data_IF_813802844626
#
_entry.id   IF_813802844626
#
_cell.length_a   1.000
_cell.length_b   1.000
_cell.length_c   1.000
_cell.angle_alpha   90.00
_cell.angle_beta   90.00
_cell.angle_gamma   90.00
#
_symmetry.space_group_name_H-M   'P 1'
#
loop_
_entity.id
_entity.type
_entity.pdbx_description
1 polymer ?
#
# COMPACT_ATOMS: atom_id res chain seq x y z
N UNK A 1 -3.68 0.31 -3.03
CA UNK A 1 -3.60 1.10 -2.14
C UNK A 1 -5.09 2.04 -1.97
N UNK A 2 -5.48 2.41 -1.14
CA UNK A 2 -6.64 3.49 -0.88
C UNK A 2 -5.79 4.44 -0.12
N UNK A 3 -6.75 5.82 -0.15
CA UNK A 3 -5.90 7.12 0.39
C UNK A 3 -7.01 7.11 1.90
N UNK A 4 -7.62 6.30 2.16
CA UNK A 4 -8.19 5.93 3.81
C UNK A 4 -8.87 7.21 3.52
N UNK A 5 -9.59 7.22 2.98
CA UNK A 5 -10.90 8.38 2.85
C UNK A 5 -12.11 8.05 3.25
N UNK A 6 -13.29 8.41 4.13
CA UNK A 6 -14.31 8.16 4.14
C UNK A 6 -14.62 7.20 2.52
N UNK A 7 -15.26 7.85 2.31
CA UNK A 7 -15.84 7.00 1.16
C UNK A 7 -15.28 5.44 0.68
N UNK A 8 -14.26 5.76 0.77
CA UNK A 8 -13.48 4.42 0.50
C UNK A 8 -13.55 3.27 0.99
N UNK A 9 -12.86 3.67 2.84
CA UNK A 9 -13.58 2.87 3.91
C UNK A 9 -15.13 2.50 3.81
N UNK A 10 -15.90 2.99 3.80
CA UNK A 10 -17.89 3.14 3.38
C UNK A 10 -17.96 2.07 2.48
N UNK A 11 -16.92 2.34 0.81
CA UNK A 11 -17.27 1.43 -0.18
C UNK A 11 -16.39 -0.50 0.30
N UNK A 12 -16.07 -0.43 1.02
CA UNK A 12 -14.90 -1.41 1.75
C UNK A 12 -16.61 -1.86 2.62
N UNK A 13 -16.94 -1.40 3.37
CA UNK A 13 -17.95 -1.91 4.80
C UNK A 13 -19.12 -2.81 3.67
N UNK A 14 -19.35 -2.03 2.29
CA UNK A 14 -20.69 -2.91 1.59
C UNK A 14 -20.03 -4.04 1.08
N UNK A 15 -19.07 -4.63 1.02
CA UNK A 15 -18.05 -5.74 1.08
C UNK A 15 -19.40 -7.31 1.42
N UNK A 16 -19.51 -7.84 0.08
CA UNK A 16 -20.39 -9.29 0.50
C UNK A 16 -19.31 -9.99 1.54
N UNK A 17 -19.70 -10.88 2.12
CA UNK A 17 -19.15 -11.77 3.04
C UNK A 17 -18.26 -12.94 2.10
N UNK A 18 -18.63 -13.03 0.90
CA UNK A 18 -18.05 -14.17 -0.25
C UNK A 18 -16.61 -13.43 -0.71
N UNK A 19 -16.71 -11.86 -0.87
CA UNK A 19 -15.82 -11.37 -1.25
C UNK A 19 -14.68 -10.93 -0.71
N UNK A 20 -15.02 -10.68 0.32
CA UNK A 20 -14.06 -9.81 1.49
C UNK A 20 -13.11 -10.45 1.87
N UNK A 21 -12.73 -12.01 2.26
CA UNK A 21 -11.69 -12.83 2.15
C UNK A 21 -11.05 -12.94 1.09
N UNK A 22 -11.12 -12.54 -0.26
CA UNK A 22 -10.45 -12.08 -1.45
C UNK A 22 -9.72 -11.57 -1.43
N UNK A 23 -10.01 -9.94 -0.64
CA UNK A 23 -9.16 -9.15 -0.80
C UNK A 23 -8.46 -8.72 0.21
N UNK A 24 -7.37 -8.15 0.10
CA UNK A 24 -6.52 -7.46 1.06
C UNK A 24 -5.98 -6.19 0.81
N UNK A 25 -6.88 -5.38 0.95
CA UNK A 25 -6.58 -3.95 0.66
C UNK A 25 -5.43 -3.32 1.74
N UNK A 26 -4.75 -2.36 0.91
CA UNK A 26 -3.43 -1.55 1.60
C UNK A 26 -4.43 0.24 1.60
N UNK A 27 -4.73 0.51 2.75
CA UNK A 27 -5.13 1.74 3.48
C UNK A 27 -3.78 2.56 3.90
N UNK A 28 -3.57 3.61 3.14
CA UNK A 28 -2.58 4.83 3.63
C UNK A 28 -3.29 5.48 5.19
N UNK A 29 -2.94 5.94 5.49
CA UNK A 29 -4.01 6.64 7.05
C UNK A 29 -3.11 8.11 6.83
N UNK A 30 -4.44 9.32 6.60
CA UNK A 30 -3.07 10.14 6.56
C UNK A 30 -3.51 11.30 7.86
N UNK A 31 -4.87 10.74 8.41
CA UNK A 31 -5.58 11.48 9.32
C UNK A 31 -6.06 10.43 10.30
N UNK A 32 -5.34 10.65 11.54
CA UNK A 32 -6.32 9.87 13.27
C UNK A 32 -7.36 10.32 13.60
N UNK A 33 -8.82 10.07 13.27
CA UNK A 33 -10.00 10.49 14.21
C UNK A 33 -10.62 9.56 14.51
N UNK A 34 -11.68 9.56 15.43
CA UNK A 34 -12.43 8.92 15.52
C UNK A 34 -13.74 7.60 14.44
N UNK A 35 -14.01 9.03 13.51
CA UNK A 35 -14.57 8.38 12.33
C UNK A 35 -13.63 7.15 11.55
N UNK A 36 -12.55 7.53 11.42
CA UNK A 36 -11.51 6.85 10.68
C UNK A 36 -11.60 5.65 11.48
N UNK A 37 -11.04 5.13 12.75
CA UNK A 37 -11.23 4.27 13.22
C UNK A 37 -12.34 3.67 13.44
N UNK A 38 -13.40 4.06 13.52
CA UNK A 38 -14.79 3.10 13.98
C UNK A 38 -15.78 3.01 12.60
N UNK A 39 -14.92 3.81 11.59
CA UNK A 39 -14.71 3.02 10.24
C UNK A 39 -14.01 1.61 10.08
N UNK A 40 -13.05 1.55 10.01
CA UNK A 40 -12.17 0.31 10.00
C UNK A 40 -12.24 -0.92 11.22
N UNK A 41 -13.24 -0.17 11.90
CA UNK A 41 -13.88 -1.83 13.05
C UNK A 41 -15.20 -1.65 12.24
N UNK A 42 -15.84 -1.33 11.01
CA UNK A 42 -16.99 -1.40 10.44
C UNK A 42 -16.85 -3.06 9.26
N UNK A 43 -15.84 -3.13 9.23
CA UNK A 43 -15.29 -3.49 7.94
C UNK A 43 -15.70 -4.92 8.04
N UNK A 44 -16.11 -5.57 7.09
CA UNK A 44 -16.83 -7.30 7.39
C UNK A 44 -15.91 -7.92 7.64
N UNK A 45 -16.30 -9.16 8.21
CA UNK A 45 -15.39 -10.27 9.23
C UNK A 45 -15.09 -10.82 8.02
N UNK A 46 -13.62 -11.06 8.35
CA UNK A 46 -12.93 -11.51 7.62
C UNK A 46 -11.73 -10.59 6.32
N UNK A 47 -12.46 -9.91 6.34
CA UNK A 47 -11.80 -8.41 5.67
C UNK A 47 -10.57 -7.69 6.70
N UNK A 48 -9.55 -8.15 6.85
CA UNK A 48 -8.27 -7.52 7.64
C UNK A 48 -7.27 -6.67 6.55
N UNK A 49 -7.93 -5.35 6.79
CA UNK A 49 -6.74 -4.36 6.14
C UNK A 49 -5.49 -4.35 6.61
N UNK A 50 -4.30 -4.27 5.40
CA UNK A 50 -3.26 -3.80 5.53
C UNK A 50 -3.21 -2.00 5.85
N UNK A 51 -2.61 -1.31 6.84
CA UNK A 51 -2.71 -0.11 7.43
C UNK A 51 -1.72 0.44 7.33
N UNK A 52 -1.19 1.87 6.07
CA UNK A 52 0.63 2.30 6.40
C UNK A 52 -0.22 3.84 7.02
N UNK A 53 0.47 3.59 7.97
CA UNK A 53 0.28 5.39 8.90
C UNK A 53 1.53 6.21 8.61
N UNK A 54 2.31 5.70 7.62
CA UNK A 54 3.84 6.65 7.45
C UNK A 54 3.68 7.95 6.75
N UNK A 55 2.59 8.22 7.16
CA UNK A 55 2.06 9.95 6.92
C UNK A 55 1.76 10.73 8.30
N UNK A 56 1.72 9.57 9.15
CA UNK A 56 0.99 10.40 10.50
C UNK A 56 2.32 10.34 11.36
N UNK A 57 2.24 11.46 11.80
CA UNK A 57 3.64 12.02 13.25
C UNK A 57 3.93 10.67 13.89
N UNK A 58 5.32 10.17 14.59
CA UNK A 58 5.64 9.35 15.34
C UNK A 58 5.06 10.12 16.66
N UNK A 59 3.78 9.02 17.18
CA UNK A 59 3.12 9.29 18.48
C UNK A 59 2.42 8.41 18.60
N UNK A 60 1.59 8.12 20.16
CA UNK A 60 1.15 6.89 20.52
C UNK A 60 -0.24 6.98 19.79
N UNK A 61 -1.03 8.04 19.42
CA UNK A 61 -1.96 8.10 18.79
C UNK A 61 -2.05 7.45 16.99
N UNK A 62 -0.85 7.63 16.79
CA UNK A 62 -0.50 6.75 15.30
C UNK A 62 -0.02 5.32 15.47
N UNK A 63 -0.59 4.51 16.94
CA UNK A 63 -0.08 3.44 16.82
C UNK A 63 -1.17 2.19 16.73
N UNK A 64 -1.44 1.74 15.65
CA UNK A 64 -2.26 0.86 15.32
C UNK A 64 -2.92 -0.40 16.20
N UNK A 65 -2.10 -0.58 16.97
CA UNK A 65 -2.38 -1.82 18.09
C UNK A 65 -3.18 -0.86 19.25
N UNK A 66 -3.56 0.51 19.16
CA UNK A 66 -4.34 1.06 20.19
C UNK A 66 -5.72 1.16 19.74
N UNK A 67 -5.63 0.77 18.53
CA UNK A 67 -6.93 1.81 18.04
C UNK A 67 -8.17 0.36 18.06
N UNK A 68 -7.88 -0.54 18.44
CA UNK A 68 -8.83 -1.75 19.01
C UNK A 68 -9.80 -2.09 17.78
N UNK A 69 -9.10 -2.20 16.63
CA UNK A 69 -10.04 -2.75 15.43
C UNK A 69 -8.81 -3.68 14.26
N UNK A 70 -9.36 -4.67 14.23
CA UNK A 70 -8.61 -5.99 13.33
C UNK A 70 -7.73 -5.09 12.54
N UNK A 71 -6.63 -5.28 12.60
CA UNK A 71 -5.76 -4.65 11.04
C UNK A 71 -4.26 -5.10 10.67
N UNK A 72 -3.49 -4.87 9.82
CA UNK A 72 -2.26 -5.65 9.89
C UNK A 72 -1.65 -4.38 9.55
N UNK A 73 -0.07 -3.78 9.90
CA UNK A 73 0.66 -2.69 9.91
C UNK A 73 1.19 -2.82 8.52
N UNK A 74 1.27 -1.82 7.85
CA UNK A 74 2.59 -1.76 6.90
C UNK A 74 3.74 -1.07 7.15
N UNK A 75 5.14 -1.22 7.09
CA UNK A 75 6.26 -0.78 7.79
C UNK A 75 7.17 -0.60 6.54
N UNK A 76 6.95 0.27 6.47
CA UNK A 76 8.42 1.16 5.60
C UNK A 76 9.74 1.12 6.11
N UNK A 77 10.78 0.84 5.00
CA UNK A 77 12.25 0.64 5.12
C UNK A 77 12.54 1.66 6.32
N UNK A 78 11.93 3.09 6.38
CA UNK A 78 12.39 4.40 6.85
C UNK A 78 11.98 4.69 8.26
N UNK A 79 10.66 3.59 8.84
CA UNK A 79 10.15 3.82 10.29
C UNK A 79 11.14 3.90 11.28
N UNK A 80 10.06 4.66 12.44
CA UNK A 80 11.43 4.89 13.24
C UNK A 80 11.58 4.00 14.10
N UNK A 81 12.44 3.66 15.33
CA UNK A 81 12.79 2.64 16.41
C UNK A 81 11.51 2.24 16.87
N UNK A 82 11.10 2.84 17.49
CA UNK A 82 9.53 2.87 18.12
C UNK A 82 8.57 2.64 17.37
N UNK A 83 8.11 3.34 16.15
CA UNK A 83 7.10 2.65 15.18
C UNK A 83 7.25 1.71 14.93
N UNK A 84 8.51 1.17 14.38
CA UNK A 84 8.49 -0.68 14.44
C UNK A 84 8.14 -1.13 15.39
N UNK A 85 8.45 -0.85 16.53
CA UNK A 85 8.15 -1.71 17.90
C UNK A 85 6.58 -1.79 17.83
N UNK A 86 5.94 -0.36 17.98
CA UNK A 86 4.56 -0.28 17.99
C UNK A 86 4.17 -1.66 16.81
N UNK A 87 4.59 -1.42 15.55
CA UNK A 87 3.98 -2.14 14.14
C UNK A 87 4.10 -3.80 14.54
N UNK A 88 5.20 -4.25 15.30
CA UNK A 88 5.72 -5.61 15.85
C UNK A 88 4.76 -6.09 17.10
N UNK A 89 3.96 -5.19 17.63
CA UNK A 89 2.97 -5.08 18.55
C UNK A 89 1.70 -5.58 17.88
N UNK A 90 1.44 -4.92 16.84
CA UNK A 90 0.32 -4.37 16.01
C UNK A 90 0.12 -5.89 15.34
N UNK A 91 1.39 -6.22 14.57
CA UNK A 91 1.55 -7.23 13.78
C UNK A 91 1.15 -8.79 14.49
N UNK A 92 1.65 -9.24 15.47
CA UNK A 92 1.97 -10.32 16.45
C UNK A 92 0.98 -10.48 17.08
N UNK A 93 -0.82 -9.96 17.14
CA UNK A 93 -2.13 -9.84 17.43
C UNK A 93 -2.64 -10.85 16.44
N UNK A 94 -2.03 -10.43 14.98
CA UNK A 94 -2.69 -10.84 14.02
C UNK A 94 -1.81 -11.68 13.01
N UNK A 95 -0.55 -12.27 13.85
CA UNK A 95 0.53 -13.19 12.84
C UNK A 95 1.01 -12.90 11.35
N UNK A 96 0.43 -11.02 11.37
CA UNK A 96 1.49 -10.89 10.11
C UNK A 96 1.43 -9.34 9.76
N UNK A 97 2.26 -8.81 9.01
CA UNK A 97 2.82 -8.10 8.82
C UNK A 97 2.80 -7.37 6.91
N UNK A 98 2.95 -6.28 6.60
CA UNK A 98 3.07 -6.08 5.15
C UNK A 98 4.55 -4.93 5.81
N UNK A 99 5.57 -5.60 4.40
CA UNK A 99 6.99 -4.63 4.60
C UNK A 99 6.50 -4.10 3.15
N UNK A 100 6.48 -2.75 2.73
CA UNK A 100 6.43 -1.74 1.69
C UNK A 100 7.64 -1.25 1.17
N UNK A 101 7.59 -1.32 0.21
CA UNK A 101 9.36 -1.31 -0.70
C UNK A 101 8.58 0.24 -2.00
N UNK A 102 9.20 1.24 -1.48
CA UNK A 102 8.37 2.24 -2.75
C UNK A 102 9.38 2.32 -3.78
N UNK A 103 9.47 1.88 -4.97
CA UNK A 103 10.90 1.99 -5.81
C UNK A 103 10.97 3.19 -6.17
N UNK A 104 10.50 4.41 -6.14
CA UNK A 104 10.81 6.07 -6.47
C UNK A 104 11.42 6.63 -5.29
N UNK A 105 11.09 5.71 -3.82
CA UNK A 105 11.76 6.76 -2.47
C UNK A 105 12.87 5.53 -2.13
N UNK A 106 12.47 4.56 -1.95
CA UNK A 106 13.72 3.45 -1.76
C UNK A 106 14.72 3.35 -2.45
N UNK A 107 15.53 4.12 -2.82
CA UNK A 107 16.45 3.67 -3.86
C UNK A 107 17.78 3.12 -3.32
N UNK A 108 18.06 2.62 -1.71
CA UNK A 108 18.49 2.02 -2.04
C UNK A 108 19.38 0.76 -2.11
N UNK A 109 20.78 0.59 -2.79
CA UNK A 109 21.53 -0.64 -3.03
C UNK A 109 20.88 -2.13 -2.61
N UNK A 110 21.05 -3.55 -2.55
CA UNK A 110 20.70 -4.70 -2.04
C UNK A 110 21.07 -4.96 -0.91
N UNK A 111 22.06 -4.32 -0.18
CA UNK A 111 22.64 -4.43 1.13
C UNK A 111 22.12 -3.86 2.30
N UNK A 112 22.11 -2.45 1.77
CA UNK A 112 20.86 -1.14 2.47
C UNK A 112 19.94 -1.64 2.83
N UNK A 113 19.03 -2.21 1.42
CA UNK A 113 17.94 -3.07 1.81
C UNK A 113 17.71 -4.09 2.78
N UNK A 114 18.53 -4.88 2.47
CA UNK A 114 18.90 -6.46 3.70
C UNK A 114 18.87 -5.79 4.69
N UNK A 115 20.15 -4.51 5.05
CA UNK A 115 20.39 -4.09 6.66
C UNK A 115 19.04 -3.25 7.38
N UNK A 116 18.43 -2.83 6.21
CA UNK A 116 16.63 -1.91 6.52
C UNK A 116 15.91 -3.18 7.27
N UNK A 117 15.62 -4.59 6.66
CA UNK A 117 14.53 -5.27 6.59
C UNK A 117 15.16 -6.48 7.90
N UNK A 118 16.29 -6.47 7.72
CA UNK A 118 16.81 -6.92 9.15
C UNK A 118 16.93 -6.54 10.48
N UNK A 119 16.69 -4.89 10.08
CA UNK A 119 16.55 -4.46 11.17
C UNK A 119 14.79 -4.26 11.72
N UNK A 120 14.07 -3.89 10.59
CA UNK A 120 12.87 -4.36 10.69
C UNK A 120 12.25 -5.68 11.45
N UNK A 121 12.54 -6.64 11.15
CA UNK A 121 12.67 -8.06 11.72
C UNK A 121 13.11 -8.04 13.24
N UNK A 122 13.92 -7.36 13.38
CA UNK A 122 14.73 -7.38 15.25
C UNK A 122 13.69 -6.58 15.81
N UNK A 123 13.39 -5.45 15.16
CA UNK A 123 12.64 -4.59 16.38
C UNK A 123 11.14 -4.70 16.56
N UNK A 124 10.89 -5.57 15.02
CA UNK A 124 9.40 -6.03 15.09
C UNK A 124 8.91 -7.33 15.93
N UNK A 125 9.99 -7.87 15.81
CA UNK A 125 10.74 -9.22 16.35
C UNK A 125 9.46 -10.76 15.54
N UNK A 126 9.46 -10.18 13.96
CA UNK A 126 8.68 -10.80 13.27
C UNK A 126 9.34 -11.96 12.35
N UNK A 127 9.70 -13.28 11.94
CA UNK A 127 10.21 -13.82 11.14
C UNK A 127 9.60 -13.29 9.56
N UNK A 128 10.82 -13.71 8.74
CA UNK A 128 10.32 -13.49 6.65
C UNK A 128 9.06 -13.55 6.75
N UNK A 129 8.54 -15.53 7.29
CA UNK A 129 7.81 -15.80 6.85
C UNK A 129 6.14 -15.46 7.60
N UNK A 130 6.39 -14.59 8.36
CA UNK A 130 5.38 -13.24 8.87
C UNK A 130 5.31 -12.05 8.15
N UNK A 131 5.68 -11.96 7.15
CA UNK A 131 5.99 -10.95 5.96
C UNK A 131 5.72 -10.83 4.99
N UNK A 132 4.60 -10.22 4.25
CA UNK A 132 4.15 -9.89 3.24
C UNK A 132 5.22 -8.83 2.41
N UNK A 133 5.85 -9.37 1.39
CA UNK A 133 6.28 -8.16 0.90
C UNK A 133 5.83 -7.09 -0.55
N UNK A 134 5.07 -6.02 -0.17
CA UNK A 134 4.67 -5.28 -1.32
C UNK A 134 5.63 -4.36 -1.76
N UNK A 135 6.05 -4.58 -3.37
CA UNK A 135 6.85 -4.00 -3.91
C UNK A 135 5.89 -2.93 -4.86
N UNK A 136 5.83 -1.74 -4.13
CA UNK A 136 5.03 -0.29 -4.91
C UNK A 136 6.15 0.81 -6.17
N UNK A 137 5.85 0.13 -7.16
CA UNK A 137 5.78 0.67 -8.45
C UNK A 137 5.32 2.07 -8.42
N UNK A 138 4.63 2.60 -7.71
CA UNK A 138 3.84 4.50 -7.67
C UNK A 138 3.02 3.92 -8.82
N UNK A 139 2.41 5.28 -9.09
CA UNK A 139 2.02 5.80 -10.29
C UNK A 139 3.15 5.23 -12.11
N UNK A 140 2.05 4.70 -12.72
CA UNK A 140 2.53 4.51 -13.99
C UNK A 140 1.90 5.09 -15.17
N UNK A 141 1.92 5.76 -15.64
CA UNK A 141 0.79 6.80 -16.39
C UNK A 141 1.41 6.99 -17.74
N UNK A 142 2.64 6.30 -18.01
CA UNK A 142 3.01 6.74 -19.40
C UNK A 142 4.08 5.07 -19.58
N UNK A 143 4.16 5.02 -20.87
CA UNK A 143 5.46 4.04 -21.60
C UNK A 143 7.12 4.58 -20.80
N UNK A 144 7.14 5.47 -20.48
CA UNK A 144 8.59 6.26 -20.02
C UNK A 144 8.69 5.28 -18.48
N UNK A 145 7.21 5.69 -18.09
CA UNK A 145 7.02 5.14 -15.97
C UNK A 145 7.17 3.33 -16.03
N UNK A 146 6.50 2.89 -17.39
CA UNK A 146 6.63 1.17 -17.30
C UNK A 146 8.31 1.08 -17.69
N UNK A 147 9.04 1.66 -18.48
CA UNK A 147 10.36 1.49 -18.57
C UNK A 147 11.09 2.06 -17.97
N UNK A 148 10.92 2.49 -17.04
CA UNK A 148 11.54 2.93 -15.49
C UNK A 148 11.44 1.84 -14.46
N UNK A 149 9.85 1.43 -13.89
CA UNK A 149 9.45 1.19 -13.42
C UNK A 149 9.79 -0.61 -13.38
N UNK A 150 10.00 -1.07 -14.40
CA UNK A 150 10.03 -2.69 -14.84
C UNK A 150 11.94 -3.23 -14.28
N UNK A 151 12.57 -2.87 -14.84
CA UNK A 151 13.77 -2.93 -14.35
C UNK A 151 14.40 -2.70 -12.69
N UNK A 152 13.47 -1.82 -12.05
CA UNK A 152 13.37 -1.74 -10.19
C UNK A 152 12.73 -2.91 -10.11
N UNK A 153 11.70 -2.72 -10.18
CA UNK A 153 10.88 -3.90 -9.48
C UNK A 153 11.30 -5.73 -10.29
N UNK A 154 12.16 -5.67 -11.10
CA UNK A 154 12.97 -7.29 -11.64
C UNK A 154 13.83 -6.54 -10.66
N UNK A 155 15.51 -6.17 -10.34
CA UNK A 155 15.95 -6.27 -9.61
C UNK A 155 15.64 -6.54 -7.86
N UNK A 156 14.32 -5.96 -7.23
CA UNK A 156 14.12 -6.55 -6.41
C UNK A 156 13.04 -7.39 -5.83
N UNK A 157 12.29 -7.98 -6.80
CA UNK A 157 11.95 -9.19 -7.02
C UNK A 157 13.10 -10.63 -6.99
N UNK A 158 14.09 -10.01 -7.50
CA UNK A 158 14.91 -10.64 -7.05
C UNK A 158 15.98 -11.11 -6.05
N UNK A 159 16.04 -10.16 -5.22
CA UNK A 159 16.87 -9.78 -3.88
C UNK A 159 15.66 -10.28 -3.07
N UNK A 160 14.36 -9.82 -2.91
CA UNK A 160 13.19 -10.93 -2.51
C UNK A 160 13.48 -12.16 -2.42
N UNK A 161 13.97 -12.84 -3.25
CA UNK A 161 13.88 -14.00 -3.78
C UNK A 161 15.07 -14.93 -2.41
N UNK A 162 16.09 -13.94 -1.60
CA UNK A 162 17.21 -14.15 -1.04
C UNK A 162 16.57 -14.42 0.84
N UNK A 163 15.10 -14.33 0.70
CA UNK A 163 14.31 -14.56 1.91
C UNK A 163 13.41 -15.25 1.88
N UNK A 164 12.61 -15.94 2.71
CA UNK A 164 11.39 -16.45 3.09
C UNK A 164 10.24 -15.90 3.31
N UNK A 165 9.86 -15.09 2.38
CA UNK A 165 8.68 -14.00 2.64
C UNK A 165 7.75 -14.66 2.55
N UNK A 166 6.32 -14.59 3.05
CA UNK A 166 4.71 -15.16 2.99
C UNK A 166 4.13 -14.65 1.67
N UNK A 167 4.80 -13.65 1.08
CA UNK A 167 4.08 -13.60 -0.10
C UNK A 167 4.59 -12.43 -0.91
N UNK A 168 5.26 -12.33 -1.94
CA UNK A 168 5.44 -11.10 -2.17
C UNK A 168 4.79 -10.55 -3.95
N UNK A 169 4.20 -9.11 -3.77
CA UNK A 169 3.27 -8.46 -4.37
C UNK A 169 3.86 -7.43 -4.60
N UNK A 170 3.76 -7.16 -6.28
CA UNK A 170 4.01 -5.57 -7.25
C UNK A 170 2.50 -5.03 -7.10
N UNK A 171 2.62 -3.79 -6.79
CA UNK A 171 1.97 -2.83 -6.90
C UNK A 171 1.98 -1.64 -7.88
N UNK A 172 1.10 -1.03 -8.66
CA UNK A 172 1.22 -0.12 -9.61
C UNK A 172 -0.08 0.78 -9.68
N UNK A 173 0.14 1.76 -9.68
CA UNK A 173 -1.52 2.57 -10.11
C UNK A 173 -0.99 3.38 -11.57
N UNK A 174 -2.21 2.40 -12.32
CA UNK A 174 -2.25 2.62 -13.54
C UNK A 174 -3.20 4.17 -14.35
N UNK A 175 -4.10 4.55 -13.64
CA UNK A 175 -4.95 5.80 -13.77
C UNK A 175 -3.66 6.90 -13.33
N UNK A 176 -4.51 7.91 -14.48
CA UNK A 176 -3.67 9.39 -14.49
C UNK A 176 -4.25 10.04 -13.07
N UNK A 177 -3.30 10.59 -12.21
CA UNK A 177 -3.72 11.20 -11.11
C UNK A 177 -4.79 12.27 -10.95
N UNK A 178 -4.80 12.62 -11.83
CA UNK A 178 -6.19 13.67 -12.07
C UNK A 178 -6.91 13.37 -13.62
N UNK A 179 -8.13 13.19 -13.52
CA UNK A 179 -9.09 12.63 -14.57
C UNK A 179 -10.09 14.33 -14.71
N UNK A 180 -9.60 15.51 -14.38
CA UNK A 180 -10.02 16.75 -14.79
C UNK A 180 -9.95 17.04 -15.67
N UNK A 181 -9.11 16.89 -16.58
CA UNK A 181 -9.05 17.28 -17.69
C UNK A 181 -9.93 16.35 -18.92
N UNK A 182 -10.09 15.16 -18.46
CA UNK A 182 -10.78 14.59 -19.12
C UNK A 182 -12.60 15.15 -19.46
N UNK A 183 -12.92 14.96 -20.36
CA UNK A 183 -14.81 15.18 -20.48
C UNK A 183 -15.57 14.24 -19.58
N UNK A 184 -16.32 14.94 -18.80
CA UNK A 184 -17.29 14.63 -18.20
C UNK A 184 -18.40 13.73 -18.62
N UNK A 185 -18.72 14.05 -19.98
CA UNK A 185 -19.84 13.58 -20.64
C UNK A 185 -20.24 12.61 -21.63
N UNK A 186 -18.40 11.78 -22.01
CA UNK A 186 -18.19 11.18 -23.31
C UNK A 186 -17.44 9.99 -22.75
N UNK A 187 -17.35 9.16 -22.66
CA UNK A 187 -16.55 7.73 -22.71
C UNK A 187 -14.79 8.13 -23.37
N UNK A 188 -13.90 7.78 -22.27
CA UNK A 188 -12.32 7.78 -22.77
C UNK A 188 -12.04 6.96 -22.45
N UNK A 189 -11.29 6.04 -23.52
CA UNK A 189 -10.33 5.09 -23.25
C UNK A 189 -9.00 5.30 -22.48
N UNK A 190 -9.03 5.17 -21.41
CA UNK A 190 -7.73 5.41 -21.04
C UNK A 190 -7.06 3.83 -20.88
N UNK A 191 -5.57 4.02 -21.22
CA UNK A 191 -4.91 3.01 -20.97
C UNK A 191 -4.16 2.68 -19.88
N UNK A 192 -4.34 1.33 -19.46
CA UNK A 192 -3.41 0.64 -18.37
C UNK A 192 -2.12 0.47 -18.35
N UNK A 193 -1.52 1.15 -17.99
CA UNK A 193 0.17 0.88 -18.17
C UNK A 193 0.52 0.03 -17.05
N UNK A 194 -0.49 0.02 -15.61
CA UNK A 194 -0.09 -0.88 -14.75
C UNK A 194 -0.37 -2.18 -15.45
N UNK A 195 -0.98 -2.87 -15.95
CA UNK A 195 -1.71 -3.95 -16.57
C UNK A 195 -0.18 -4.36 -17.64
N UNK A 196 -0.10 -3.41 -18.81
CA UNK A 196 1.39 -3.43 -19.57
C UNK A 196 2.65 -3.87 -18.81
N UNK A 197 3.23 -2.87 -17.30
CA UNK A 197 3.88 -3.03 -16.48
C UNK A 197 3.68 -4.91 -15.59
N UNK A 198 2.40 -5.42 -15.67
CA UNK A 198 2.55 -6.48 -15.17
C UNK A 198 2.66 -7.51 -16.72
N UNK A 199 2.21 -7.28 -17.64
CA UNK A 199 2.59 -8.32 -18.41
C UNK A 199 3.93 -8.28 -19.00
N UNK A 200 4.72 -7.36 -18.85
CA UNK A 200 6.24 -7.25 -18.99
C UNK A 200 7.11 -7.78 -17.54
N UNK A 201 6.34 -8.55 -16.53
CA UNK A 201 6.78 -9.12 -15.50
C UNK A 201 5.95 -10.34 -15.11
N UNK A 202 5.31 -10.87 -16.15
CA UNK A 202 4.62 -12.13 -16.01
C UNK A 202 5.24 -13.32 -15.86
N UNK A 203 6.55 -13.40 -16.25
CA UNK A 203 7.94 -14.45 -15.75
C UNK A 203 8.26 -14.24 -14.37
N UNK A 204 7.78 -13.91 -13.48
CA UNK A 204 7.86 -13.40 -11.92
C UNK A 204 7.39 -13.97 -11.35
N UNK A 205 7.58 -14.80 -10.54
CA UNK A 205 6.45 -15.52 -9.82
C UNK A 205 5.81 -15.17 -8.28
N UNK A 206 5.64 -13.33 -8.65
CA UNK A 206 4.71 -12.89 -7.54
C UNK A 206 3.10 -12.39 -7.99
N UNK A 207 2.22 -11.92 -7.07
CA UNK A 207 0.96 -11.19 -6.92
C UNK A 207 1.38 -10.07 -8.09
N UNK A 208 0.00 -9.20 -8.42
CA UNK A 208 -0.08 -7.88 -8.44
C UNK A 208 -1.03 -7.24 -8.21
N UNK A 209 -0.94 -6.07 -7.95
CA UNK A 209 -2.08 -5.18 -7.05
C UNK A 209 -2.26 -4.10 -7.92
N UNK A 210 -3.41 -3.48 -7.87
CA UNK A 210 -3.56 -1.62 -8.63
C UNK A 210 -3.85 -0.82 -7.32
N UNK A 211 -4.00 0.20 -7.58
CA UNK A 211 -4.12 1.41 -6.42
C UNK A 211 -5.80 1.54 -7.13
N UNK A 212 -7.21 1.68 -5.75
CA UNK A 212 -8.29 1.94 -6.06
C UNK A 212 -8.31 3.60 -6.57
N UNK A 213 -9.36 3.31 -7.55
CA UNK A 213 -9.80 4.61 -7.69
C UNK A 213 -10.62 5.38 -7.00
N UNK A 214 -10.62 6.40 -6.64
CA UNK A 214 -11.33 7.56 -5.50
C UNK A 214 -12.31 8.10 -6.71
N UNK A 215 -13.14 8.10 -5.92
CA UNK A 215 -14.45 9.18 -6.68
C UNK A 215 -13.77 10.98 -6.59
N UNK A 216 -14.16 11.65 -8.07
CA UNK A 216 -14.04 12.91 -7.55
C UNK A 216 -14.72 13.60 -6.74
N UNK A 217 -14.10 14.02 -6.16
CA UNK A 217 -14.82 15.16 -4.63
C UNK A 217 -15.17 15.93 -5.58
N UNK A 218 -17.02 16.35 -5.37
CA UNK A 218 -16.96 18.32 -5.85
C UNK A 218 -16.03 18.95 -5.08
N UNK A 219 -15.19 19.81 -5.33
CA UNK A 219 -14.70 20.89 -4.59
C UNK A 219 -13.32 20.82 -4.59
N UNK A 220 -12.46 20.00 -5.56
CA UNK A 220 -10.96 19.58 -5.70
C UNK A 220 -10.53 21.00 -6.39
N UNK A 221 -11.07 21.59 -6.56
CA UNK A 221 -10.33 22.46 -7.92
C UNK A 221 -9.81 24.13 -7.14
N UNK A 222 -10.01 23.95 -5.85
CA UNK A 222 -9.19 25.40 -5.42
C UNK A 222 -7.45 25.09 -5.39
N UNK A 223 -7.07 24.72 -6.75
CA UNK A 223 -5.29 25.51 -6.72
C UNK A 223 -5.55 26.36 -7.69
N UNK A 224 -5.32 27.49 -7.21
CA UNK A 224 -4.42 28.85 -7.35
C UNK A 224 -4.36 29.12 -8.86
N UNK A 225 -5.12 29.22 -9.84
CA UNK A 225 -4.35 29.31 -11.25
C UNK A 225 -3.55 30.19 -11.50
N UNK A 226 -2.12 30.19 -11.35
CA UNK A 226 -1.70 31.30 -11.56
C UNK A 226 -2.25 32.18 -13.38
N UNK A 227 -2.13 33.60 -12.81
CA UNK A 227 -2.28 34.85 -13.91
C UNK A 227 -1.54 35.31 -14.58
#
# INVERSE_FOLDING_TARGET
>A
MLAGRRGELEALAHLDDALAPLLAPVIDVHAVDACTVDLLGRLPAGLLPAVDVSALPDGPESEPARWGVPLVPVIGLADGDRRLVAHGVAARAHGRAVVRLRTGRDRAGPDATTGAVERVWRLTRLLPEQCDLLIDAGDVCCPADVRLAGPRVRRLAGWARRHAWRSVTVAAGGMPPAVTRLPADEPVRLERFDWQLWRGLADLDVGYGDYGVGCAAPGADDVPGDR
#
